data_IF_922742089929
#
_entry.id   IF_922742089929
#
_cell.length_a   1.000
_cell.length_b   1.000
_cell.length_c   1.000
_cell.angle_alpha   90.00
_cell.angle_beta   90.00
_cell.angle_gamma   90.00
#
_symmetry.space_group_name_H-M   'P 1'
#
loop_
_entity.id
_entity.type
_entity.pdbx_description
1 polymer ?
#
# COMPACT_ATOMS: atom_id res chain seq x y z
N UNK A 1 22.62 -6.79 1.94
CA UNK A 1 22.03 -5.54 2.64
C UNK A 1 21.55 -4.26 2.48
N UNK A 2 20.73 -3.49 1.91
CA UNK A 2 20.51 -2.30 2.19
C UNK A 2 19.64 -2.03 3.18
N UNK A 3 19.89 -0.67 3.51
CA UNK A 3 19.54 -0.25 5.01
C UNK A 3 18.63 1.40 4.37
N UNK A 4 17.75 1.10 4.55
CA UNK A 4 16.50 2.21 4.70
C UNK A 4 16.36 2.77 6.13
N UNK A 5 17.18 4.36 5.91
CA UNK A 5 17.01 5.20 7.01
C UNK A 5 15.90 5.83 7.13
N UNK A 6 14.45 5.22 7.84
CA UNK A 6 12.90 6.25 7.83
C UNK A 6 12.69 6.21 9.51
N UNK A 7 12.54 7.67 9.68
CA UNK A 7 11.55 7.74 11.17
C UNK A 7 9.70 7.35 11.33
N UNK A 8 9.58 6.64 10.42
CA UNK A 8 8.00 6.61 10.10
C UNK A 8 7.59 5.46 10.43
N UNK A 9 8.43 4.17 10.92
CA UNK A 9 7.71 3.33 11.70
C UNK A 9 6.68 3.57 12.69
N UNK A 10 6.91 4.59 13.79
CA UNK A 10 6.29 4.97 14.63
C UNK A 10 4.77 4.83 14.40
N UNK A 11 4.18 5.17 13.12
CA UNK A 11 2.76 4.98 12.56
C UNK A 11 2.50 3.80 12.40
N UNK A 12 3.42 2.91 11.86
CA UNK A 12 3.10 1.38 12.07
C UNK A 12 2.78 0.37 13.43
N UNK A 13 1.83 0.93 14.11
CA UNK A 13 0.98 0.60 14.68
C UNK A 13 0.09 -0.22 14.43
N UNK A 14 -0.25 -0.92 13.02
CA UNK A 14 -0.47 -2.09 12.02
C UNK A 14 0.77 -2.91 12.18
N UNK A 15 1.59 -2.80 12.40
CA UNK A 15 3.09 -3.60 13.15
C UNK A 15 2.73 -3.81 14.63
N UNK A 16 1.50 -3.08 15.41
CA UNK A 16 1.54 -3.59 16.32
C UNK A 16 0.99 -5.38 16.64
N UNK A 17 0.37 -5.88 15.75
CA UNK A 17 0.49 -7.43 15.29
C UNK A 17 1.67 -7.90 14.48
N UNK A 18 2.80 -7.72 15.90
CA UNK A 18 4.24 -7.72 15.35
C UNK A 18 5.15 -8.33 14.74
N UNK A 19 4.16 -9.39 14.14
CA UNK A 19 5.27 -10.22 13.43
C UNK A 19 4.81 -11.32 12.35
N UNK A 20 3.21 -11.24 12.43
CA UNK A 20 2.35 -11.48 10.77
C UNK A 20 1.98 -10.83 10.04
N UNK A 21 1.96 -9.79 9.83
CA UNK A 21 2.08 -8.35 8.77
C UNK A 21 2.98 -8.83 8.26
N UNK A 22 4.75 -8.34 8.78
CA UNK A 22 5.76 -8.10 8.43
C UNK A 22 5.87 -9.59 7.70
N UNK A 23 6.12 -11.07 8.07
CA UNK A 23 6.08 -12.21 7.34
C UNK A 23 5.35 -12.35 5.86
N UNK A 24 3.83 -11.47 6.23
CA UNK A 24 3.10 -11.38 4.71
C UNK A 24 3.82 -10.47 3.95
N UNK A 25 4.16 -9.68 4.54
CA UNK A 25 4.91 -8.32 3.63
C UNK A 25 6.14 -9.13 3.13
N UNK A 26 7.68 -9.93 3.96
CA UNK A 26 8.40 -10.61 3.41
C UNK A 26 8.18 -11.89 2.53
N UNK A 27 7.29 -12.59 2.78
CA UNK A 27 6.76 -13.63 1.78
C UNK A 27 6.68 -12.92 0.32
N UNK A 28 5.93 -11.61 0.11
CA UNK A 28 5.32 -11.48 -0.90
C UNK A 28 5.74 -10.78 -1.70
N UNK A 29 7.10 -9.39 -0.80
CA UNK A 29 8.20 -9.31 -1.25
C UNK A 29 9.52 -9.92 -1.98
N UNK A 30 9.31 -11.47 -1.13
CA UNK A 30 10.45 -12.06 -1.30
C UNK A 30 11.98 -11.35 -0.57
N UNK A 31 12.05 -10.55 0.37
CA UNK A 31 12.99 -10.35 0.88
C UNK A 31 12.76 -10.43 2.57
N UNK A 32 13.72 -10.61 3.33
CA UNK A 32 14.28 -10.74 4.97
C UNK A 32 13.65 -8.98 4.89
N UNK A 33 12.75 -8.35 5.98
CA UNK A 33 12.40 -7.41 6.66
C UNK A 33 13.02 -7.19 8.21
N UNK A 34 13.93 -6.59 8.38
CA UNK A 34 14.78 -5.97 9.77
C UNK A 34 13.81 -4.43 10.31
N UNK A 35 13.08 -4.49 11.61
CA UNK A 35 13.28 -2.85 12.05
C UNK A 35 14.36 -2.89 13.27
N UNK A 36 15.25 -2.03 13.20
CA UNK A 36 16.11 -0.94 14.06
C UNK A 36 16.30 -0.07 14.26
N UNK A 37 15.19 0.09 15.52
CA UNK A 37 14.96 1.60 16.16
C UNK A 37 14.26 2.19 14.56
N UNK A 38 14.39 3.43 13.96
CA UNK A 38 14.26 4.15 12.74
C UNK A 38 14.27 3.43 11.99
N UNK A 39 14.86 2.08 11.27
CA UNK A 39 15.32 2.06 10.18
C UNK A 39 14.58 0.46 9.79
N UNK A 40 14.94 0.39 8.67
CA UNK A 40 14.30 -0.45 8.01
C UNK A 40 15.17 -1.67 7.04
N UNK A 41 15.38 -2.54 7.20
CA UNK A 41 16.77 -3.02 6.29
C UNK A 41 16.09 -4.19 6.01
N UNK A 42 16.65 -4.04 4.61
CA UNK A 42 15.89 -4.92 3.72
C UNK A 42 17.51 -5.78 3.42
N UNK A 43 16.85 -7.65 3.40
CA UNK A 43 17.86 -8.71 3.32
C UNK A 43 17.46 -9.14 2.17
N UNK A 44 17.82 -9.57 0.61
CA UNK A 44 17.64 -10.63 -0.21
C UNK A 44 18.61 -10.33 -1.11
N UNK A 45 17.58 -10.77 -2.46
CA UNK A 45 18.14 -10.89 -3.94
C UNK A 45 18.32 -9.54 -3.76
N UNK A 46 19.24 -8.70 -5.00
CA UNK A 46 19.05 -7.65 -5.45
C UNK A 46 17.84 -7.18 -5.67
N UNK A 47 17.11 -7.75 -7.40
CA UNK A 47 16.13 -7.54 -7.47
C UNK A 47 15.06 -7.39 -6.49
N UNK A 48 14.90 -8.31 -5.51
CA UNK A 48 13.85 -8.13 -4.55
C UNK A 48 13.88 -7.48 -3.55
N UNK A 49 15.16 -6.63 -3.62
CA UNK A 49 15.65 -5.56 -2.77
C UNK A 49 15.33 -4.61 -3.12
N UNK A 50 15.26 -4.24 -4.68
CA UNK A 50 15.34 -3.18 -5.58
C UNK A 50 13.21 -2.95 -5.54
N UNK A 51 12.56 -4.22 -5.57
CA UNK A 51 11.38 -4.13 -5.78
C UNK A 51 10.33 -3.46 -4.41
N UNK A 52 10.93 -4.06 -2.82
CA UNK A 52 11.14 -3.96 -1.89
C UNK A 52 11.29 -2.12 -1.48
N UNK A 53 12.28 -1.96 -2.42
CA UNK A 53 12.49 -0.37 -2.11
C UNK A 53 11.64 0.24 -2.67
N UNK A 54 11.38 0.10 -4.06
CA UNK A 54 10.00 0.80 -4.41
C UNK A 54 8.76 0.85 -3.97
N UNK A 55 8.28 -0.13 -3.08
CA UNK A 55 7.32 -0.41 -2.55
C UNK A 55 7.20 0.85 -1.66
N UNK A 56 8.21 0.47 -0.10
CA UNK A 56 8.85 1.45 0.27
C UNK A 56 9.18 2.79 0.13
N UNK A 57 9.39 3.17 -0.74
CA UNK A 57 9.58 4.52 -1.46
C UNK A 57 8.28 5.35 -1.40
N UNK A 58 7.19 4.35 -2.48
CA UNK A 58 5.75 4.87 -2.70
C UNK A 58 5.21 5.21 -1.66
N UNK A 59 5.16 4.56 -0.19
CA UNK A 59 4.62 4.96 0.75
C UNK A 59 4.80 5.61 1.65
N UNK A 60 6.04 5.89 1.42
CA UNK A 60 6.87 7.23 1.78
C UNK A 60 6.66 8.51 1.07
N UNK A 61 6.18 8.32 0.23
CA UNK A 61 5.54 9.44 -0.81
C UNK A 61 4.48 9.55 -1.08
N UNK A 62 3.59 9.20 -0.38
CA UNK A 62 1.96 9.07 -0.36
C UNK A 62 1.57 9.43 1.19
N UNK A 63 2.35 9.21 2.17
CA UNK A 63 2.41 9.72 3.40
C UNK A 63 2.95 11.62 3.77
N UNK A 64 4.44 11.58 2.84
CA UNK A 64 4.61 12.97 2.76
C UNK A 64 3.89 13.60 2.22
N UNK A 65 2.65 13.32 0.78
CA UNK A 65 1.73 14.06 0.88
C UNK A 65 0.53 14.43 1.41
N UNK A 66 0.70 13.64 2.62
CA UNK A 66 -0.43 13.85 3.62
C UNK A 66 -1.68 12.98 3.54
N UNK A 67 -1.59 11.78 2.92
CA UNK A 67 -2.42 10.81 2.60
C UNK A 67 -2.28 10.14 4.23
N UNK A 68 -4.03 9.90 4.67
CA UNK A 68 -4.07 8.66 5.71
C UNK A 68 -3.82 7.39 5.40
N UNK A 69 -3.21 6.83 5.17
CA UNK A 69 -2.47 5.19 4.63
C UNK A 69 -3.45 4.31 5.13
N UNK A 70 -4.73 3.63 4.98
CA UNK A 70 -4.99 2.58 5.68
C UNK A 70 -4.93 1.09 5.31
N UNK A 71 -4.58 0.20 5.94
CA UNK A 71 -4.47 -1.49 5.73
C UNK A 71 -4.80 -1.65 4.29
N UNK A 72 -5.62 -1.48 3.86
CA UNK A 72 -5.99 -1.87 2.33
C UNK A 72 -5.41 -0.94 1.18
N UNK A 73 -4.95 -0.27 1.65
CA UNK A 73 -3.89 0.76 0.48
C UNK A 73 -2.54 0.25 0.52
N UNK A 74 -2.17 -0.21 1.54
CA UNK A 74 -0.96 -1.23 1.82
C UNK A 74 -0.96 -2.71 0.67
N UNK A 75 -2.18 -3.28 1.25
CA UNK A 75 -2.28 -4.24 -0.07
C UNK A 75 -2.76 -3.74 -1.25
N UNK A 76 -3.21 -2.89 -1.51
CA UNK A 76 -3.27 -2.37 -3.06
C UNK A 76 -2.25 -1.91 -3.82
N UNK A 77 -1.59 -1.39 -3.31
CA UNK A 77 0.06 -0.86 -3.32
C UNK A 77 1.10 -2.37 -3.77
N UNK A 78 0.89 -3.16 -2.52
CA UNK A 78 1.45 -4.50 -3.28
C UNK A 78 1.30 -5.47 -4.30
N UNK A 79 -0.51 -4.84 -4.16
CA UNK A 79 -0.99 -6.32 -5.54
C UNK A 79 -0.57 -5.13 -6.57
N UNK A 80 -0.40 -3.55 -7.00
CA UNK A 80 0.10 -3.04 -8.18
C UNK A 80 1.40 -3.44 -8.52
N UNK A 81 2.33 -3.33 -7.61
CA UNK A 81 3.54 -3.65 -7.98
C UNK A 81 4.15 -5.22 -8.15
N UNK A 82 3.52 -6.29 -7.63
CA UNK A 82 3.15 -7.34 -8.26
C UNK A 82 3.11 -7.26 -9.61
N UNK A 83 1.85 -6.84 -10.31
CA UNK A 83 0.94 -7.02 -10.93
C UNK A 83 2.04 -5.94 -12.51
N UNK A 84 2.36 -4.80 -11.63
CA UNK A 84 3.10 -3.79 -12.74
C UNK A 84 3.83 -3.01 -12.27
N UNK A 85 5.26 -2.95 -11.97
CA UNK A 85 5.89 -1.81 -11.16
C UNK A 85 5.27 -0.13 -11.58
N UNK A 86 5.41 0.30 -13.20
CA UNK A 86 5.16 1.21 -13.40
C UNK A 86 3.72 1.77 -13.13
N UNK A 87 2.81 1.12 -12.59
CA UNK A 87 1.13 1.82 -12.31
C UNK A 87 1.61 1.32 -10.26
N UNK A 88 2.40 1.34 -9.59
CA UNK A 88 2.62 1.69 -8.59
C UNK A 88 2.82 3.60 -8.43
N UNK A 89 4.02 3.24 -9.38
CA UNK A 89 4.39 5.32 -9.24
C UNK A 89 2.65 5.80 -9.52
N UNK A 90 1.79 5.73 -10.20
CA UNK A 90 0.76 6.21 -10.70
C UNK A 90 -1.06 5.85 -9.44
N UNK A 91 0.32 5.14 -8.52
CA UNK A 91 -1.05 5.15 -6.81
C UNK A 91 -1.69 6.00 -6.18
N UNK A 92 -2.38 6.53 -6.37
CA UNK A 92 -2.69 7.51 -5.13
C UNK A 92 -4.12 6.50 -4.44
N UNK A 93 -4.24 7.00 -3.11
CA UNK A 93 -5.32 6.54 -2.02
C UNK A 93 -6.65 7.25 -2.86
N UNK A 94 -7.32 6.30 -2.33
CA UNK A 94 -8.91 7.00 -2.76
C UNK A 94 -9.54 7.90 -1.26
N UNK A 95 -10.05 8.97 -1.45
CA UNK A 95 -10.76 9.32 -0.62
C UNK A 95 -12.25 8.85 0.06
N UNK A 96 -12.28 8.20 1.09
CA UNK A 96 -13.38 7.52 1.42
C UNK A 96 -14.63 8.72 0.94
N UNK A 97 -15.70 7.59 0.73
CA UNK A 97 -17.43 8.14 0.78
C UNK A 97 -18.06 8.43 1.77
N UNK A 98 -18.27 9.63 2.16
CA UNK A 98 -18.74 9.85 3.61
C UNK A 98 -20.23 9.99 3.60
N UNK A 99 -20.71 8.77 3.81
CA UNK A 99 -22.83 8.74 4.23
C UNK A 99 -22.28 9.32 5.53
N UNK A 100 -24.46 9.83 5.45
CA UNK A 100 -24.61 10.31 6.96
C UNK A 100 -24.14 9.66 8.29
N UNK A 101 -23.81 8.43 8.05
CA UNK A 101 -23.62 7.08 9.03
C UNK A 101 -22.85 6.80 9.14
N UNK A 102 -21.70 6.12 8.05
CA UNK A 102 -20.75 5.27 7.52
C UNK A 102 -19.79 6.10 6.53
N UNK A 103 -18.52 5.59 6.60
CA UNK A 103 -17.99 5.79 6.04
C UNK A 103 -17.42 4.82 4.62
N UNK A 104 -17.37 4.44 3.42
CA UNK A 104 -17.18 3.88 2.57
C UNK A 104 -15.66 3.81 2.07
N UNK A 105 -14.57 3.14 1.67
CA UNK A 105 -13.58 3.04 1.45
C UNK A 105 -13.45 1.31 0.00
N UNK A 106 -12.55 2.07 -0.98
CA UNK A 106 -12.05 0.72 -1.70
C UNK A 106 -11.15 0.22 -0.80
N UNK A 107 -11.82 -1.53 -1.08
CA UNK A 107 -10.51 -2.29 -0.86
C UNK A 107 -10.55 -2.95 -1.47
N UNK A 108 -10.35 -2.87 -2.76
CA UNK A 108 -9.56 -3.52 -3.67
C UNK A 108 -9.48 -2.31 -5.08
N UNK A 109 -8.30 -2.53 -5.62
CA UNK A 109 -7.91 -1.74 -6.74
C UNK A 109 -9.60 -1.78 -8.05
N UNK A 110 -10.05 -2.82 -7.89
CA UNK A 110 -11.53 -2.30 -9.09
C UNK A 110 -12.62 -1.94 -8.42
N UNK A 111 -12.62 -1.84 -6.43
CA UNK A 111 -13.31 -0.99 -6.34
C UNK A 111 -13.11 0.45 -6.28
N UNK A 112 -11.51 1.01 -6.44
CA UNK A 112 -10.93 2.20 -6.36
C UNK A 112 -11.47 2.73 -7.73
N UNK A 113 -11.23 2.05 -8.73
CA UNK A 113 -11.63 2.50 -10.62
C UNK A 113 -12.62 2.51 -10.27
N UNK A 114 -13.99 1.37 -9.28
CA UNK A 114 -15.52 2.00 -9.88
C UNK A 114 -15.45 3.30 -8.57
N UNK A 115 -15.12 3.63 -7.85
CA UNK A 115 -14.76 5.03 -7.16
C UNK A 115 -14.32 6.32 -7.68
N UNK A 116 -13.52 5.90 -8.83
CA UNK A 116 -13.28 7.06 -9.39
C UNK A 116 -14.10 7.29 -10.56
N UNK A 117 -14.88 5.82 -11.38
CA UNK A 117 -15.83 6.19 -12.49
C UNK A 117 -17.35 6.78 -11.54
N UNK A 118 -17.66 6.26 -10.73
CA UNK A 118 -18.73 7.35 -10.00
C UNK A 118 -18.40 8.86 -9.84
N UNK A 119 -17.19 9.14 -9.83
CA UNK A 119 -16.51 10.57 -9.40
C UNK A 119 -16.30 11.83 -11.14
N UNK A 120 -16.22 10.57 -12.07
CA UNK A 120 -15.87 10.92 -12.97
C UNK A 120 -17.11 11.40 -14.58
N UNK A 121 -18.40 10.22 -14.14
CA UNK A 121 -19.11 10.02 -14.91
C UNK A 121 -20.52 9.95 -14.60
N UNK A 122 -21.42 10.40 -15.56
CA UNK A 122 -22.68 10.39 -15.02
C UNK A 122 -23.25 9.39 -14.53
N UNK A 123 -22.71 8.10 -15.65
CA UNK A 123 -23.69 7.14 -15.85
C UNK A 123 -22.43 5.82 -15.62
N UNK A 124 -22.41 4.67 -14.71
CA UNK A 124 -21.59 3.59 -14.08
C UNK A 124 -22.26 2.30 -14.10
N UNK A 125 -21.91 1.69 -14.88
CA UNK A 125 -22.36 0.22 -14.80
C UNK A 125 -21.50 -0.95 -13.97
N UNK A 126 -21.78 -1.40 -12.98
CA UNK A 126 -20.97 -2.36 -12.10
C UNK A 126 -21.69 -3.92 -12.52
N UNK A 127 -21.15 -4.25 -13.05
CA UNK A 127 -21.26 -5.83 -13.43
C UNK A 127 -20.32 -6.57 -12.80
N UNK A 128 -20.46 -7.47 -12.09
CA UNK A 128 -19.93 -8.52 -11.30
C UNK A 128 -20.93 -9.71 -10.33
N UNK A 129 -20.33 -11.05 -10.12
CA UNK A 129 -21.14 -12.01 -9.69
C UNK A 129 -21.73 -11.85 -8.12
N UNK A 130 -22.83 -12.51 -7.93
CA UNK A 130 -23.42 -11.98 -6.73
C UNK A 130 -22.95 -12.89 -5.27
#
# INVERSE_FOLDING_TARGET
>A
MEKLSHPYIRRISFFGVLDKNLKKLENRLGVNLAVRGDKLILDGEPEKVQFAKMYFEKIQELEDKGYNLREEDFHIALDLLEENPGRLEEYAPSEPLYLQRKSVAPKSLNQQEYMRAIKEFDLVFGIGPA
#
